data_IF_488296895851
#
_entry.id   IF_488296895851
#
_cell.length_a   1.000
_cell.length_b   1.000
_cell.length_c   1.000
_cell.angle_alpha   90.00
_cell.angle_beta   90.00
_cell.angle_gamma   90.00
#
_symmetry.space_group_name_H-M   'P 1'
#
loop_
_entity.id
_entity.type
_entity.pdbx_description
1 polymer ?
#
# COMPACT_ATOMS: atom_id res chain seq x y z
N UNK A 1 -16.44 20.71 -21.77
CA UNK A 1 -17.03 21.86 -21.29
C UNK A 1 -16.67 21.47 -20.01
N UNK A 2 -15.93 21.93 -18.89
CA UNK A 2 -15.91 21.46 -17.37
C UNK A 2 -16.98 22.88 -16.91
N UNK A 3 -18.14 22.50 -16.30
CA UNK A 3 -19.10 23.65 -15.49
C UNK A 3 -18.21 24.18 -14.07
N UNK A 4 -17.89 25.45 -14.36
CA UNK A 4 -17.97 25.86 -12.85
C UNK A 4 -18.71 25.92 -11.42
N UNK A 5 -19.92 25.47 -11.46
CA UNK A 5 -20.71 24.88 -10.27
C UNK A 5 -19.90 24.31 -9.55
N UNK A 6 -19.42 23.27 -9.68
CA UNK A 6 -18.92 22.29 -8.49
C UNK A 6 -17.80 22.57 -8.01
N UNK A 7 -16.61 23.60 -8.05
CA UNK A 7 -15.84 24.52 -7.65
C UNK A 7 -16.17 25.48 -6.62
N UNK A 8 -17.60 25.70 -6.58
CA UNK A 8 -17.52 27.07 -5.69
C UNK A 8 -18.75 26.38 -5.01
N UNK A 9 -19.15 25.10 -4.98
CA UNK A 9 -19.89 24.49 -4.04
C UNK A 9 -18.81 24.07 -2.93
N UNK A 10 -17.76 23.86 -2.86
CA UNK A 10 -16.65 23.35 -1.86
C UNK A 10 -15.59 24.48 -1.17
N UNK A 11 -15.64 25.80 -2.20
CA UNK A 11 -15.09 27.01 -1.73
C UNK A 11 -16.16 27.59 -0.80
N UNK A 12 -17.27 27.05 -1.52
CA UNK A 12 -18.24 27.55 0.17
C UNK A 12 -18.18 27.11 1.26
N UNK A 13 -18.60 25.96 1.24
CA UNK A 13 -17.84 24.99 2.65
C UNK A 13 -16.85 25.22 3.28
N UNK A 14 -15.32 25.18 2.63
CA UNK A 14 -14.50 25.55 3.15
C UNK A 14 -14.37 26.99 3.64
N UNK A 15 -14.88 28.09 3.60
CA UNK A 15 -15.06 29.34 3.92
C UNK A 15 -16.05 29.48 5.37
N UNK A 16 -17.33 28.24 4.98
CA UNK A 16 -17.66 28.21 6.33
C UNK A 16 -16.97 27.66 7.48
N UNK A 17 -16.22 26.36 7.18
CA UNK A 17 -15.52 25.59 8.23
C UNK A 17 -14.70 27.12 9.10
N UNK A 18 -14.03 27.55 8.04
CA UNK A 18 -12.99 28.76 8.60
C UNK A 18 -13.53 30.03 9.38
N UNK A 19 -14.63 30.58 9.72
CA UNK A 19 -15.49 31.18 9.83
C UNK A 19 -15.60 31.00 11.23
N UNK A 20 -16.51 29.25 11.31
CA UNK A 20 -16.80 28.78 12.63
C UNK A 20 -15.38 28.29 13.82
N UNK A 21 -14.27 28.25 13.08
CA UNK A 21 -12.96 28.20 13.69
C UNK A 21 -12.17 29.36 14.24
N UNK A 22 -12.85 30.57 13.35
CA UNK A 22 -12.06 31.99 13.79
C UNK A 22 -13.21 32.70 15.10
N UNK A 23 -14.57 32.27 15.07
CA UNK A 23 -15.49 32.60 16.48
C UNK A 23 -15.15 31.55 17.53
N UNK A 24 -14.53 30.49 17.34
CA UNK A 24 -14.32 29.70 19.07
C UNK A 24 -13.04 30.37 19.37
N UNK A 25 -12.15 30.58 18.74
CA UNK A 25 -10.85 30.91 19.02
C UNK A 25 -10.89 32.84 19.09
N UNK A 26 -11.66 33.28 19.38
CA UNK A 26 -12.02 34.77 19.71
C UNK A 26 -13.12 34.69 20.74
N UNK A 27 -13.32 33.39 21.53
CA UNK A 27 -14.14 33.81 22.93
C UNK A 27 -13.44 33.51 24.21
N UNK A 28 -13.77 35.17 24.68
CA UNK A 28 -13.19 35.45 25.72
C UNK A 28 -12.78 34.18 26.79
N UNK A 29 -11.30 34.15 27.61
CA UNK A 29 -11.41 33.90 28.86
C UNK A 29 -11.69 34.83 30.21
N UNK A 30 -12.96 34.27 30.78
CA UNK A 30 -13.34 34.91 31.80
C UNK A 30 -13.84 33.74 32.61
N UNK A 31 -13.84 33.46 33.66
CA UNK A 31 -14.77 32.78 35.08
C UNK A 31 -14.86 31.30 34.91
N UNK A 32 -14.15 30.60 35.39
CA UNK A 32 -14.43 29.44 35.80
C UNK A 32 -15.01 29.46 37.14
N UNK A 33 -16.04 28.45 37.12
CA UNK A 33 -17.16 28.34 38.27
C UNK A 33 -18.14 26.57 37.90
N UNK A 34 -17.56 25.85 38.92
CA UNK A 34 -18.24 24.81 38.72
C UNK A 34 -19.72 24.65 38.98
N UNK A 35 -20.13 23.06 38.67
CA UNK A 35 -21.31 22.56 39.02
C UNK A 35 -22.36 23.44 38.06
N UNK A 36 -22.84 23.24 37.13
CA UNK A 36 -24.05 22.24 36.73
C UNK A 36 -23.91 21.79 35.32
N UNK A 37 -24.37 20.25 34.86
CA UNK A 37 -24.27 19.31 34.24
C UNK A 37 -25.59 19.92 33.23
N UNK A 38 -25.54 21.16 32.63
CA UNK A 38 -27.01 21.18 31.35
C UNK A 38 -26.54 20.37 30.64
N UNK A 39 -27.26 19.49 30.10
CA UNK A 39 -27.95 18.82 28.86
C UNK A 39 -28.68 19.78 28.15
N UNK A 40 -27.75 20.25 26.92
CA UNK A 40 -28.18 21.47 26.65
C UNK A 40 -28.65 21.02 25.03
N UNK A 41 -29.79 20.08 25.01
CA UNK A 41 -30.98 20.67 23.64
C UNK A 41 -29.75 20.38 22.54
N UNK A 42 -30.08 19.78 21.96
CA UNK A 42 -29.69 19.86 20.00
C UNK A 42 -30.71 18.67 19.60
N UNK A 43 -32.64 18.94 20.32
CA UNK A 43 -33.50 18.05 20.16
C UNK A 43 -34.59 19.11 19.39
N UNK A 44 -34.66 20.27 19.55
CA UNK A 44 -35.94 21.25 19.11
C UNK A 44 -35.68 21.90 18.18
N UNK A 45 -35.01 22.14 17.41
CA UNK A 45 -34.87 22.90 15.74
C UNK A 45 -35.79 21.92 14.86
N UNK A 46 -36.18 20.96 15.27
CA UNK A 46 -36.64 20.04 13.93
C UNK A 46 -38.52 19.89 13.42
N UNK A 47 -39.14 21.21 13.91
CA UNK A 47 -40.61 21.13 13.51
C UNK A 47 -40.89 22.61 12.61
N UNK A 48 -39.97 23.74 12.76
CA UNK A 48 -40.34 24.31 11.39
C UNK A 48 -39.53 24.79 10.33
N UNK A 49 -38.20 24.14 10.12
CA UNK A 49 -38.16 24.60 8.80
C UNK A 49 -38.06 23.33 7.46
N UNK A 50 -39.28 23.85 6.79
CA UNK A 50 -39.14 23.80 5.24
C UNK A 50 -39.16 22.42 4.76
N UNK A 51 -40.37 22.18 4.80
CA UNK A 51 -39.87 20.90 3.48
C UNK A 51 -39.50 20.86 2.40
N UNK A 52 -38.23 20.90 2.33
CA UNK A 52 -37.11 20.62 0.99
C UNK A 52 -37.61 19.40 0.25
N UNK A 53 -38.00 19.71 -1.02
CA UNK A 53 -38.36 18.48 -1.54
C UNK A 53 -36.97 17.53 -1.27
N UNK A 54 -37.07 16.03 -0.61
CA UNK A 54 -36.14 15.43 -0.96
C UNK A 54 -35.79 14.48 -1.93
N UNK A 55 -36.09 14.96 -3.41
CA UNK A 55 -35.62 15.29 -4.38
C UNK A 55 -34.73 15.86 -4.74
N UNK A 56 -33.83 16.96 -3.71
CA UNK A 56 -32.85 17.65 -4.27
C UNK A 56 -31.38 17.00 -3.22
N UNK A 57 -32.07 16.18 -2.46
CA UNK A 57 -30.95 15.17 -1.65
C UNK A 57 -30.35 14.26 -2.17
N UNK A 58 -31.69 13.20 -3.43
CA UNK A 58 -31.33 12.46 -4.10
C UNK A 58 -30.16 13.16 -5.26
N UNK A 59 -30.46 13.92 -5.80
CA UNK A 59 -29.82 14.63 -6.82
C UNK A 59 -28.07 14.55 -6.28
N UNK A 60 -27.81 15.29 -5.11
CA UNK A 60 -26.78 14.81 -4.63
C UNK A 60 -25.63 13.55 -4.13
N UNK A 61 -26.94 12.92 -3.48
CA UNK A 61 -26.43 11.39 -3.66
C UNK A 61 -26.21 11.02 -4.96
N UNK A 62 -26.62 11.15 -5.99
CA UNK A 62 -26.03 10.18 -7.20
C UNK A 62 -24.96 11.22 -7.74
N UNK A 63 -24.71 12.52 -7.69
CA UNK A 63 -23.35 13.17 -7.91
C UNK A 63 -22.05 12.79 -7.40
N UNK A 64 -22.61 12.70 -6.18
CA UNK A 64 -21.41 11.79 -4.90
C UNK A 64 -20.93 10.42 -5.76
N UNK A 65 -21.68 9.60 -5.97
CA UNK A 65 -21.29 8.23 -6.47
C UNK A 65 -20.92 8.22 -7.57
N UNK A 66 -21.38 9.15 -8.70
CA UNK A 66 -20.89 8.81 -9.82
C UNK A 66 -19.12 9.11 -10.45
N UNK A 67 -18.78 10.52 -9.20
CA UNK A 67 -17.26 10.65 -8.89
C UNK A 67 -16.60 9.50 -8.23
N UNK A 68 -17.24 8.98 -7.27
CA UNK A 68 -16.42 8.11 -6.46
C UNK A 68 -16.17 6.73 -7.50
N UNK A 69 -17.09 6.41 -8.20
CA UNK A 69 -16.69 5.31 -9.59
C UNK A 69 -15.86 5.86 -10.28
N UNK A 70 -15.99 7.11 -11.21
CA UNK A 70 -14.77 7.88 -11.96
C UNK A 70 -13.77 7.58 -11.35
N UNK A 71 -13.65 7.77 -10.07
CA UNK A 71 -11.73 8.01 -9.68
C UNK A 71 -11.42 6.38 -9.28
N UNK A 72 -12.32 5.63 -8.84
CA UNK A 72 -12.00 3.95 -8.83
C UNK A 72 -11.65 3.49 -9.79
N UNK A 73 -12.49 3.78 -10.92
CA UNK A 73 -12.13 3.59 -12.53
C UNK A 73 -10.94 3.82 -12.86
N UNK A 74 -10.83 4.79 -13.07
CA UNK A 74 -9.05 5.24 -12.82
C UNK A 74 -8.10 4.39 -12.60
N UNK A 75 -8.36 4.32 -10.94
CA UNK A 75 -7.44 3.79 -10.27
C UNK A 75 -7.02 2.36 -11.07
N UNK A 76 -8.25 1.46 -11.13
CA UNK A 76 -7.86 0.11 -11.97
C UNK A 76 -7.45 0.59 -13.33
N UNK A 77 -7.27 1.64 -14.17
CA UNK A 77 -6.62 1.68 -15.50
C UNK A 77 -5.30 2.10 -14.92
N UNK A 78 -4.65 2.68 -14.22
CA UNK A 78 -3.56 2.86 -13.98
C UNK A 78 -2.81 1.35 -13.05
N UNK A 79 -4.10 1.01 -12.12
CA UNK A 79 -3.33 -0.26 -11.77
C UNK A 79 -3.29 -1.13 -12.79
N UNK A 80 -3.94 -1.53 -13.80
CA UNK A 80 -3.72 -2.53 -14.97
C UNK A 80 -2.37 -2.29 -15.82
N UNK A 81 -2.18 -0.99 -15.93
CA UNK A 81 -0.75 -0.76 -16.40
C UNK A 81 0.37 -0.55 -15.59
N UNK A 82 0.36 -0.92 -14.37
CA UNK A 82 1.28 -1.13 -13.31
C UNK A 82 1.20 -2.83 -13.18
N UNK A 83 0.29 -3.57 -13.63
CA UNK A 83 -0.06 -5.32 -13.43
C UNK A 83 1.04 -5.24 -14.78
N UNK A 84 0.70 -4.09 -15.97
CA UNK A 84 1.24 -5.09 -16.81
C UNK A 84 2.62 -4.72 -17.09
N UNK A 85 3.36 -3.49 -16.76
CA UNK A 85 4.60 -3.46 -16.09
C UNK A 85 5.21 -5.11 -15.31
N UNK A 86 4.01 -5.45 -14.08
CA UNK A 86 4.73 -6.35 -13.10
C UNK A 86 4.86 -7.62 -14.43
N UNK A 87 3.77 -8.17 -15.01
CA UNK A 87 3.47 -9.29 -15.55
C UNK A 87 5.01 -9.67 -16.43
N UNK A 88 5.30 -8.57 -16.89
CA UNK A 88 6.44 -8.34 -18.23
C UNK A 88 7.67 -8.56 -17.50
N UNK A 89 7.92 -8.39 -16.46
CA UNK A 89 9.29 -8.36 -15.30
C UNK A 89 9.52 -9.40 -14.62
N UNK A 90 7.95 -10.16 -14.41
CA UNK A 90 7.77 -11.27 -13.67
C UNK A 90 8.13 -12.59 -15.15
N UNK A 91 7.55 -12.27 -15.77
CA UNK A 91 8.26 -13.11 -16.90
C UNK A 91 9.84 -13.31 -17.13
N UNK A 92 9.99 -12.23 -17.44
CA UNK A 92 11.57 -12.11 -17.50
C UNK A 92 12.55 -12.39 -16.12
N UNK A 93 12.01 -12.04 -15.22
CA UNK A 93 12.60 -12.52 -13.91
C UNK A 93 12.43 -14.56 -13.93
N UNK A 94 11.15 -15.35 -14.68
CA UNK A 94 11.25 -16.51 -14.41
C UNK A 94 11.85 -17.06 -15.51
N UNK A 95 12.24 -16.30 -16.67
CA UNK A 95 13.09 -16.96 -17.48
C UNK A 95 14.61 -16.83 -17.25
N UNK A 96 15.35 -15.91 -16.60
CA UNK A 96 16.40 -15.55 -15.74
C UNK A 96 16.77 -17.02 -14.96
N UNK A 97 15.42 -17.11 -14.14
CA UNK A 97 15.63 -18.14 -12.82
C UNK A 97 15.51 -19.77 -14.15
N UNK A 98 15.62 -19.99 -15.13
CA UNK A 98 15.59 -20.75 -15.61
C UNK A 98 17.03 -21.63 -15.24
N UNK A 99 16.45 -23.29 -15.71
CA UNK A 99 17.31 -24.29 -15.12
C UNK A 99 18.76 -24.05 -14.93
N UNK A 100 19.89 -23.35 -14.16
CA UNK A 100 20.80 -23.09 -13.59
C UNK A 100 21.34 -24.75 -12.93
N UNK A 101 22.64 -25.52 -13.28
CA UNK A 101 22.72 -26.59 -12.55
C UNK A 101 23.66 -26.66 -11.68
N UNK A 102 23.11 -26.72 -10.36
CA UNK A 102 24.21 -27.23 -9.16
C UNK A 102 23.03 -26.64 -7.75
N UNK A 103 24.35 -26.78 -6.64
CA UNK A 103 23.50 -26.81 -5.60
C UNK A 103 22.85 -25.45 -4.79
N UNK A 104 23.18 -24.50 -5.59
CA UNK A 104 21.94 -23.39 -5.57
C UNK A 104 20.71 -23.12 -5.99
N UNK A 105 20.17 -24.63 -6.93
CA UNK A 105 19.05 -24.75 -7.13
C UNK A 105 17.63 -24.74 -6.31
N UNK A 106 17.95 -24.99 -5.02
CA UNK A 106 16.55 -24.63 -4.12
C UNK A 106 16.11 -23.46 -4.03
N UNK A 107 17.24 -22.32 -3.69
CA UNK A 107 17.10 -21.14 -3.59
C UNK A 107 16.35 -20.09 -5.19
N UNK A 108 16.82 -20.36 -5.60
CA UNK A 108 16.52 -20.23 -7.27
C UNK A 108 15.00 -20.71 -7.39
N UNK A 109 14.79 -22.30 -7.47
CA UNK A 109 13.59 -22.42 -7.54
C UNK A 109 12.51 -21.78 -6.71
N UNK A 110 12.67 -21.88 -4.87
CA UNK A 110 11.87 -21.16 -4.54
C UNK A 110 11.51 -19.47 -4.60
N UNK A 111 12.59 -19.01 -4.88
CA UNK A 111 12.30 -17.71 -5.79
C UNK A 111 11.13 -17.18 -6.94
N UNK A 112 11.58 -18.89 -7.81
CA UNK A 112 10.94 -18.95 -9.18
C UNK A 112 9.50 -19.06 -8.99
N UNK A 113 9.11 -19.75 -7.66
CA UNK A 113 7.87 -20.39 -7.24
C UNK A 113 7.41 -18.44 -6.39
N UNK A 114 7.76 -18.76 -5.92
CA UNK A 114 7.27 -17.14 -5.11
C UNK A 114 7.30 -15.91 -6.28
N UNK A 115 7.58 -15.63 -7.09
CA UNK A 115 7.26 -14.62 -8.39
C UNK A 115 5.91 -14.95 -9.29
N UNK A 116 5.93 -16.29 -9.25
CA UNK A 116 4.79 -17.04 -10.04
C UNK A 116 3.45 -16.55 -9.11
N UNK A 117 3.49 -16.78 -7.71
CA UNK A 117 2.63 -16.80 -7.40
C UNK A 117 2.03 -15.96 -6.83
N UNK A 118 3.51 -15.22 -6.83
CA UNK A 118 2.86 -13.03 -6.66
C UNK A 118 1.94 -12.36 -8.04
N UNK A 119 2.17 -13.25 -9.06
CA UNK A 119 1.78 -12.81 -10.28
C UNK A 119 0.66 -13.54 -10.19
N UNK A 120 0.05 -14.46 -10.03
CA UNK A 120 -0.83 -15.04 -10.17
C UNK A 120 -2.02 -14.52 -8.93
N UNK A 121 -1.57 -14.36 -8.01
CA UNK A 121 -2.73 -14.00 -6.90
C UNK A 121 -2.62 -12.28 -6.90
N UNK A 122 -1.53 -11.58 -8.03
CA UNK A 122 -2.35 -9.98 -8.34
C UNK A 122 -3.60 -10.21 -9.32
N UNK A 123 -3.36 -11.10 -10.49
CA UNK A 123 -3.81 -11.12 -11.60
C UNK A 123 -5.34 -12.06 -11.04
N UNK A 124 -5.78 -12.10 -9.57
CA UNK A 124 -6.97 -12.40 -9.50
C UNK A 124 -7.53 -11.49 -8.58
N UNK A 125 -6.45 -10.85 -7.90
CA UNK A 125 -6.98 -9.14 -6.81
C UNK A 125 -7.07 -8.11 -8.30
N UNK A 126 -6.40 -8.52 -9.52
CA UNK A 126 -7.15 -7.17 -10.30
C UNK A 126 -8.07 -7.75 -11.39
N UNK A 127 -8.75 -8.94 -11.53
CA UNK A 127 -10.02 -9.74 -11.49
C UNK A 127 -11.04 -9.17 -10.64
N UNK A 128 -10.92 -9.67 -9.81
CA UNK A 128 -12.19 -9.09 -8.38
C UNK A 128 -12.05 -8.05 -8.18
N UNK A 129 -11.07 -6.92 -8.35
CA UNK A 129 -11.10 -5.42 -7.95
C UNK A 129 -12.27 -5.13 -9.84
N UNK A 130 -11.95 -5.47 -10.74
CA UNK A 130 -12.51 -4.91 -12.40
C UNK A 130 -13.92 -5.62 -11.79
N UNK A 131 -14.56 -7.13 -11.09
CA UNK A 131 -15.84 -7.51 -11.23
C UNK A 131 -16.44 -6.62 -10.20
N UNK A 132 -15.81 -5.90 -9.35
CA UNK A 132 -16.19 -5.12 -7.94
C UNK A 132 -17.27 -4.01 -9.22
N UNK A 133 -16.28 -3.12 -9.53
CA UNK A 133 -16.13 -1.94 -9.83
C UNK A 133 -16.94 -2.01 -11.23
N UNK A 134 -17.34 -2.69 -11.96
CA UNK A 134 -18.54 -3.54 -12.90
C UNK A 134 -20.07 -3.64 -12.48
N UNK A 135 -19.73 -4.22 -11.46
CA UNK A 135 -21.16 -4.79 -10.75
C UNK A 135 -21.54 -3.87 -10.34
N UNK A 136 -21.12 -3.03 -9.31
CA UNK A 136 -21.50 -1.82 -8.48
C UNK A 136 -21.93 -0.73 -9.42
N UNK A 137 -21.84 -0.84 -10.99
CA UNK A 137 -22.39 0.15 -11.74
C UNK A 137 -23.23 -0.29 -12.67
N UNK A 138 -23.54 -1.47 -12.98
CA UNK A 138 -24.99 -2.12 -13.77
C UNK A 138 -25.69 -2.13 -12.56
N UNK A 139 -25.88 -3.03 -11.56
CA UNK A 139 -27.09 -3.30 -10.85
C UNK A 139 -27.40 -2.19 -9.32
N UNK A 140 -26.92 -1.42 -9.28
CA UNK A 140 -26.76 -0.82 -8.23
C UNK A 140 -27.39 -1.27 -6.95
N UNK A 141 -27.67 -0.77 -5.96
CA UNK A 141 -28.23 -1.04 -4.65
C UNK A 141 -29.72 -1.96 -4.17
N UNK A 142 -29.58 -3.00 -5.05
CA UNK A 142 -31.05 -3.99 -4.82
C UNK A 142 -30.47 -5.02 -4.21
N UNK A 143 -31.47 -5.22 -2.85
CA UNK A 143 -31.50 -6.36 -1.74
C UNK A 143 -30.39 -7.12 -2.62
N UNK A 144 -31.10 -8.16 -3.55
CA UNK A 144 -30.77 -9.31 -3.70
C UNK A 144 -29.15 -9.36 -4.00
N UNK A 145 -29.12 -8.62 -4.89
CA UNK A 145 -27.61 -8.71 -5.07
C UNK A 145 -26.67 -8.86 -4.04
N UNK A 146 -26.55 -7.37 -2.97
CA UNK A 146 -25.83 -7.65 -1.83
C UNK A 146 -25.05 -8.61 -1.21
N UNK A 147 -25.60 -9.69 -1.18
CA UNK A 147 -24.92 -10.95 -0.68
C UNK A 147 -23.95 -11.46 -1.85
N UNK A 148 -24.08 -11.33 -3.29
CA UNK A 148 -22.78 -11.35 -4.16
C UNK A 148 -21.65 -10.24 -4.28
N UNK A 149 -22.19 -9.39 -3.90
CA UNK A 149 -21.48 -7.57 -3.64
C UNK A 149 -20.50 -8.08 -2.43
N UNK A 150 -21.15 -8.81 -1.07
CA UNK A 150 -20.17 -8.49 0.45
C UNK A 150 -19.29 -10.10 -0.17
N UNK A 151 -19.91 -10.96 -0.69
CA UNK A 151 -18.55 -11.87 -1.26
C UNK A 151 -17.41 -11.92 -1.94
N UNK A 152 -17.77 -10.61 -3.07
CA UNK A 152 -16.60 -10.86 -3.50
C UNK A 152 -15.64 -9.07 -3.42
N UNK A 153 -16.58 -8.26 -2.31
CA UNK A 153 -15.39 -7.77 -1.70
C UNK A 153 -14.95 -8.52 -0.36
N UNK A 154 -15.38 -9.65 0.02
CA UNK A 154 -14.64 -10.50 1.09
C UNK A 154 -13.49 -11.24 0.49
N UNK A 155 -13.39 -11.16 -0.71
CA UNK A 155 -12.29 -12.19 -1.78
C UNK A 155 -11.11 -10.89 -2.16
N UNK A 156 -11.87 -9.93 -2.35
CA UNK A 156 -11.08 -8.87 -2.95
C UNK A 156 -10.00 -8.55 -1.62
N UNK A 157 -10.78 -8.23 -0.47
CA UNK A 157 -10.37 -8.00 0.79
C UNK A 157 -8.74 -9.17 1.33
N UNK A 158 -9.50 -9.79 1.36
CA UNK A 158 -8.29 -11.24 1.18
C UNK A 158 -7.24 -11.60 0.47
N UNK A 159 -7.58 -11.48 -0.85
CA UNK A 159 -6.35 -10.96 -2.05
C UNK A 159 -5.61 -10.13 -1.42
N UNK A 160 -6.10 -8.95 -1.40
CA UNK A 160 -5.03 -7.50 -0.87
C UNK A 160 -4.45 -7.84 0.52
N UNK A 161 -4.87 -8.57 1.04
CA UNK A 161 -4.25 -9.11 2.68
C UNK A 161 -2.73 -9.95 2.22
N UNK A 162 -3.54 -11.29 1.05
CA UNK A 162 -2.35 -11.81 0.77
C UNK A 162 -1.31 -11.29 -0.18
N UNK A 163 -1.57 -10.38 -0.80
CA UNK A 163 -0.57 -9.48 -1.85
C UNK A 163 0.10 -8.85 -0.97
N UNK A 164 -0.19 -8.11 0.88
CA UNK A 164 0.25 -7.63 1.10
C UNK A 164 1.37 -8.48 1.81
N UNK A 165 1.04 -9.68 2.78
CA UNK A 165 1.47 -10.32 3.41
C UNK A 165 2.91 -10.90 2.56
N UNK A 166 2.92 -11.86 1.05
CA UNK A 166 3.63 -11.77 0.74
C UNK A 166 4.86 -10.70 -0.01
N UNK A 167 4.59 -9.27 -0.21
CA UNK A 167 5.35 -8.25 -0.67
C UNK A 167 6.17 -7.84 0.47
N UNK A 168 5.32 -7.15 1.24
CA UNK A 168 5.74 -7.20 2.90
C UNK A 168 6.83 -8.14 3.58
N UNK A 169 6.60 -9.49 3.76
CA UNK A 169 7.33 -10.87 3.64
C UNK A 169 8.88 -10.62 3.34
N UNK A 170 8.63 -10.41 1.82
CA UNK A 170 10.23 -9.66 1.34
C UNK A 170 10.81 -8.66 1.70
N UNK A 171 9.69 -7.68 2.26
CA UNK A 171 10.80 -6.37 2.64
C UNK A 171 11.86 -6.92 4.26
N UNK A 172 10.58 -7.68 4.72
CA UNK A 172 11.22 -8.06 6.15
C UNK A 172 12.19 -9.26 6.40
N UNK A 173 12.08 -10.06 4.69
CA UNK A 173 13.36 -11.34 4.89
C UNK A 173 14.86 -10.16 4.39
N UNK A 174 14.67 -8.90 3.32
CA UNK A 174 15.60 -8.14 3.30
C UNK A 174 16.17 -7.63 3.95
N UNK A 175 15.24 -6.93 5.21
CA UNK A 175 15.92 -6.81 6.39
C UNK A 175 16.93 -7.42 7.30
N UNK A 176 16.45 -8.74 7.06
CA UNK A 176 16.61 -9.65 8.15
C UNK A 176 18.47 -10.09 7.25
N UNK A 177 18.35 -9.92 5.89
CA UNK A 177 19.42 -10.15 5.11
C UNK A 177 20.51 -9.61 5.50
N UNK A 178 20.43 -8.03 5.24
CA UNK A 178 20.89 -6.79 5.33
C UNK A 178 21.63 -7.27 6.37
N UNK A 179 20.96 -7.26 7.78
CA UNK A 179 21.49 -7.11 9.37
C UNK A 179 22.47 -8.44 9.24
N UNK A 180 22.05 -9.70 9.00
CA UNK A 180 23.28 -11.04 8.35
C UNK A 180 24.44 -10.79 7.93
N UNK A 181 24.42 -9.76 7.13
CA UNK A 181 25.27 -9.53 6.10
C UNK A 181 26.55 -8.46 6.74
N UNK A 182 25.76 -7.39 6.87
CA UNK A 182 26.54 -6.42 7.56
C UNK A 182 27.39 -6.47 9.00
N UNK A 183 26.31 -7.11 9.72
CA UNK A 183 26.74 -6.95 10.86
C UNK A 183 26.94 -7.84 11.74
N UNK A 184 28.01 -8.65 11.93
CA UNK A 184 28.59 -9.65 12.42
C UNK A 184 29.27 -9.37 13.83
N UNK A 185 29.56 -7.91 14.57
CA UNK A 185 30.57 -7.33 15.46
C UNK A 185 29.61 -6.90 16.52
N UNK A 186 28.08 -6.67 16.62
CA UNK A 186 27.54 -5.52 16.45
C UNK A 186 26.34 -6.04 18.15
N UNK A 187 26.42 -5.40 19.10
CA UNK A 187 25.64 -6.11 20.60
C UNK A 187 24.43 -6.22 20.16
N UNK A 188 24.14 -7.93 20.29
CA UNK A 188 23.29 -8.56 20.44
C UNK A 188 22.15 -8.52 20.20
N UNK A 189 21.98 -7.19 21.50
CA UNK A 189 20.32 -7.09 21.47
C UNK A 189 20.04 -6.02 20.47
N UNK A 190 20.70 -4.86 20.03
CA UNK A 190 20.31 -4.13 18.92
C UNK A 190 20.04 -4.91 17.46
N UNK A 191 20.91 -6.18 17.67
CA UNK A 191 20.44 -7.14 16.10
C UNK A 191 19.12 -7.61 15.94
N UNK A 192 18.69 -7.90 17.37
CA UNK A 192 16.90 -8.36 17.42
C UNK A 192 16.11 -7.28 17.46
N UNK A 193 16.42 -5.95 18.00
CA UNK A 193 14.97 -5.22 17.81
C UNK A 193 15.14 -4.76 16.36
N UNK A 194 16.08 -4.60 15.21
CA UNK A 194 16.10 -4.39 13.93
C UNK A 194 15.06 -5.36 13.00
N UNK A 195 14.91 -6.51 13.44
CA UNK A 195 14.10 -7.52 12.61
C UNK A 195 12.72 -7.98 13.29
N UNK A 196 13.06 -8.06 14.62
CA UNK A 196 11.71 -7.85 15.65
C UNK A 196 10.94 -7.41 15.26
N UNK A 197 11.13 -6.02 15.28
CA UNK A 197 10.25 -4.95 14.88
C UNK A 197 9.55 -4.85 13.44
N UNK A 198 10.01 -5.19 12.43
CA UNK A 198 9.63 -5.15 11.32
C UNK A 198 8.39 -6.44 10.84
N UNK A 199 8.80 -7.78 11.90
CA UNK A 199 8.08 -8.99 12.00
C UNK A 199 6.97 -8.78 12.62
N UNK A 200 7.32 -8.00 13.42
CA UNK A 200 5.72 -7.94 14.46
C UNK A 200 5.00 -7.11 13.82
N UNK A 201 5.22 -5.98 13.34
CA UNK A 201 4.42 -4.93 12.44
C UNK A 201 4.12 -5.92 11.29
N UNK A 202 4.63 -6.71 10.49
CA UNK A 202 3.86 -7.75 9.50
C UNK A 202 2.93 -8.48 10.25
N UNK A 203 3.25 -9.00 11.27
CA UNK A 203 2.21 -9.95 12.04
C UNK A 203 1.11 -9.53 12.33
N UNK A 204 0.85 -7.66 12.89
CA UNK A 204 -0.04 -7.50 13.51
C UNK A 204 -1.01 -6.75 12.06
N UNK A 205 0.12 -6.49 10.89
CA UNK A 205 -0.82 -6.42 9.65
C UNK A 205 -2.18 -7.37 9.35
N UNK A 206 -1.15 -8.94 9.27
CA UNK A 206 -1.92 -10.10 8.99
C UNK A 206 -2.90 -10.15 9.53
N UNK A 207 -3.00 -10.38 11.01
CA UNK A 207 -3.59 -10.13 11.94
C UNK A 207 -4.83 -9.24 12.05
N UNK A 208 -4.78 -7.99 11.97
CA UNK A 208 -5.93 -7.05 11.99
C UNK A 208 -6.02 -7.19 9.96
N UNK A 209 -5.88 -7.34 9.01
CA UNK A 209 -6.38 -7.39 7.93
C UNK A 209 -7.38 -8.71 7.50
N UNK A 210 -6.90 -9.88 8.30
CA UNK A 210 -8.35 -10.68 8.46
C UNK A 210 -9.16 -10.93 9.74
N UNK A 211 -8.85 -10.34 10.56
CA UNK A 211 -10.36 -9.90 11.76
C UNK A 211 -10.63 -8.70 10.81
N UNK A 212 -10.69 -8.07 10.65
CA UNK A 212 -10.87 -6.60 9.68
C UNK A 212 -12.25 -7.16 8.34
N UNK A 213 -11.44 -8.18 7.73
CA UNK A 213 -12.06 -8.55 6.50
C UNK A 213 -13.08 -9.68 7.23
N UNK A 214 -13.02 -10.46 7.89
CA UNK A 214 -14.10 -11.19 8.92
C UNK A 214 -15.28 -10.53 8.91
N UNK A 215 -14.91 -9.61 9.71
CA UNK A 215 -16.14 -8.64 10.64
C UNK A 215 -16.87 -7.87 9.83
N UNK A 216 -16.06 -7.41 8.79
CA UNK A 216 -16.63 -7.15 7.87
C UNK A 216 -17.67 -7.67 6.59
N UNK A 217 -17.52 -9.00 6.66
CA UNK A 217 -18.64 -10.02 6.17
C UNK A 217 -19.53 -10.25 7.08
N UNK A 218 -19.86 -10.21 8.08
CA UNK A 218 -20.60 -10.59 9.36
C UNK A 218 -21.54 -9.12 9.57
N UNK A 219 -21.39 -8.41 9.75
CA UNK A 219 -22.27 -6.82 9.04
C UNK A 219 -22.93 -6.58 8.30
N UNK A 220 -23.93 -7.24 8.42
CA UNK A 220 -25.12 -6.78 7.98
C UNK A 220 -26.05 -5.32 7.79
N UNK A 221 -25.71 -5.03 9.25
CA UNK A 221 -26.27 -3.70 9.50
C UNK A 221 -25.50 -2.70 10.06
N UNK A 222 -25.48 -1.38 9.38
CA UNK A 222 -24.75 -0.09 9.98
C UNK A 222 -24.62 -0.16 11.58
N UNK A 223 -23.50 -0.30 12.56
CA UNK A 223 -23.94 -0.67 13.98
C UNK A 223 -22.19 -0.41 14.66
N UNK A 224 -22.03 -0.84 15.88
CA UNK A 224 -20.90 -0.26 16.64
C UNK A 224 -19.55 -1.70 15.76
N UNK A 225 -19.95 -2.54 14.97
CA UNK A 225 -19.09 -3.77 14.61
C UNK A 225 -19.03 -3.51 13.46
N UNK A 226 -19.55 -2.21 12.46
CA UNK A 226 -18.99 -2.25 11.45
C UNK A 226 -17.67 -1.02 11.60
N UNK A 227 -18.01 -0.15 12.57
CA UNK A 227 -16.85 0.97 12.82
C UNK A 227 -15.19 0.15 13.53
N UNK A 228 -15.72 -1.00 13.74
CA UNK A 228 -14.42 -1.94 14.33
C UNK A 228 -13.86 -2.59 13.13
N UNK A 229 -15.03 -3.04 11.93
CA UNK A 229 -14.06 -3.11 11.28
C UNK A 229 -13.00 -2.43 10.40
N UNK A 230 -14.28 -1.32 10.01
CA UNK A 230 -12.75 0.21 9.08
C UNK A 230 -11.72 0.37 10.10
N UNK A 231 -11.94 0.44 11.75
CA UNK A 231 -10.34 0.50 12.18
C UNK A 231 -9.70 -0.40 12.30
N UNK A 232 -10.14 -1.95 12.01
CA UNK A 232 -8.99 -2.96 12.27
C UNK A 232 -8.50 -2.94 10.45
N UNK A 233 -8.56 -2.42 9.57
CA UNK A 233 -8.40 -2.69 8.43
C UNK A 233 -8.12 -1.33 8.19
N UNK A 234 -8.04 -0.10 8.55
CA UNK A 234 -7.47 1.29 8.52
C UNK A 234 -6.07 1.43 9.25
N UNK A 235 -5.81 0.35 10.42
CA UNK A 235 -4.80 -0.25 11.54
C UNK A 235 -3.81 -0.48 10.45
N UNK A 236 -4.26 -1.88 9.69
CA UNK A 236 -3.95 -2.80 9.26
C UNK A 236 -3.06 -2.28 8.15
N UNK A 237 -3.84 -1.25 7.39
CA UNK A 237 -2.66 0.11 6.48
C UNK A 237 -2.06 0.48 6.77
N UNK A 238 -2.20 1.16 8.26
CA UNK A 238 -1.26 2.39 8.79
C UNK A 238 0.21 1.16 8.99
N UNK A 239 -0.14 -0.12 9.62
CA UNK A 239 1.23 -0.87 9.79
C UNK A 239 1.43 -1.24 8.55
N UNK A 240 0.88 -1.66 7.59
CA UNK A 240 1.71 -1.82 5.94
C UNK A 240 2.81 -0.49 6.05
N UNK A 241 1.94 0.80 5.96
CA UNK A 241 2.67 1.81 5.95
C UNK A 241 3.93 2.07 6.73
N UNK A 242 3.79 1.98 7.95
CA UNK A 242 4.45 2.24 8.80
C UNK A 242 5.84 0.96 8.51
N UNK A 243 5.60 -0.41 8.38
CA UNK A 243 6.68 -0.80 8.09
C UNK A 243 7.37 -0.66 6.64
N UNK A 244 6.73 -0.59 5.86
CA UNK A 244 7.03 -0.19 4.06
C UNK A 244 8.20 1.34 4.84
N UNK A 245 7.95 2.09 5.35
CA UNK A 245 8.63 3.52 5.74
C UNK A 245 9.67 3.18 7.03
N UNK A 246 9.32 2.49 7.51
CA UNK A 246 10.59 1.84 8.71
C UNK A 246 11.78 0.80 8.37
N UNK A 247 11.55 0.05 7.26
CA UNK A 247 12.21 -0.56 6.31
C UNK A 247 13.01 0.02 5.51
N UNK A 248 12.69 0.64 4.80
CA UNK A 248 13.34 1.94 3.67
C UNK A 248 14.30 2.88 4.77
N UNK A 249 13.93 3.34 5.65
CA UNK A 249 14.71 4.34 6.26
C UNK A 249 15.59 3.39 7.21
N UNK A 250 15.50 2.31 7.63
CA UNK A 250 16.61 1.00 8.12
C UNK A 250 17.64 0.46 7.13
N UNK A 251 17.23 0.50 5.96
CA UNK A 251 18.08 0.28 4.73
C UNK A 251 18.80 1.24 4.46
N UNK A 252 18.06 2.42 4.41
CA UNK A 252 19.20 3.61 3.73
C UNK A 252 20.03 3.80 4.61
N UNK A 253 19.46 4.20 5.95
CA UNK A 253 20.69 4.27 7.44
C UNK A 253 21.73 3.25 7.21
N UNK A 254 21.43 2.29 7.17
CA UNK A 254 22.43 0.73 7.42
C UNK A 254 23.28 1.13 5.64
N UNK A 255 23.07 1.26 4.74
CA UNK A 255 23.56 2.02 3.49
C UNK A 255 24.67 2.89 3.81
N UNK A 256 24.18 3.95 4.37
CA UNK A 256 25.23 5.26 4.66
C UNK A 256 25.93 5.03 5.59
N UNK A 257 25.79 4.17 7.01
CA UNK A 257 26.84 3.87 7.71
C UNK A 257 27.81 2.34 7.31
N UNK A 258 27.61 1.74 6.65
CA UNK A 258 28.50 0.39 5.72
C UNK A 258 29.40 1.29 4.75
N UNK A 259 28.85 2.71 3.96
CA UNK A 259 29.55 3.40 3.23
C UNK A 259 30.69 4.39 3.88
N UNK A 260 30.53 4.74 4.95
CA UNK A 260 30.97 5.57 5.83
C UNK A 260 32.20 4.57 7.01
N UNK A 261 31.90 2.78 7.01
CA UNK A 261 32.79 2.27 7.35
C UNK A 261 33.81 2.02 6.57
N UNK A 262 33.34 1.15 5.07
CA UNK A 262 34.41 0.51 4.18
C UNK A 262 35.10 2.13 3.95
N UNK A 263 34.61 3.50 3.39
CA UNK A 263 35.77 4.18 3.49
C UNK A 263 36.67 4.92 4.24
N UNK A 264 36.42 4.31 5.23
CA UNK A 264 37.39 4.59 6.54
C UNK A 264 38.62 3.00 6.54
N UNK A 265 38.32 1.87 6.66
CA UNK A 265 38.99 0.77 6.78
C UNK A 265 39.52 0.28 5.62
N UNK A 266 38.97 0.93 4.06
CA UNK A 266 39.99 0.53 2.28
C UNK A 266 41.06 1.56 1.43
N UNK A 267 41.05 2.78 2.24
CA UNK A 267 41.33 3.74 1.79
C UNK A 267 40.68 3.67 0.20
N UNK A 268 41.64 4.25 -0.86
CA UNK A 268 40.98 4.94 -1.98
C UNK A 268 41.37 3.57 -2.94
N UNK A 269 41.23 2.30 -2.38
CA UNK A 269 41.45 1.02 -3.39
C UNK A 269 40.09 0.90 -3.86
N UNK A 270 40.03 0.91 -4.92
CA UNK A 270 38.72 1.20 -6.19
C UNK A 270 38.13 0.29 -6.31
N UNK A 271 38.23 -1.21 -6.09
CA UNK A 271 38.09 -2.72 -7.13
C UNK A 271 37.24 -3.46 -6.62
N UNK A 272 37.23 -3.65 -5.09
CA UNK A 272 36.09 -4.46 -4.46
C UNK A 272 35.12 -3.37 -4.15
N UNK A 273 35.25 -2.62 -4.18
CA UNK A 273 33.89 -1.05 -3.57
C UNK A 273 32.59 -2.22 -4.43
N UNK A 274 33.04 -2.29 -5.31
CA UNK A 274 31.73 -1.56 -6.90
C UNK A 274 30.77 -3.22 -6.75
N UNK A 275 31.01 -4.22 -6.01
CA UNK A 275 30.00 -4.96 -5.96
C UNK A 275 29.08 -4.73 -5.09
N UNK A 276 29.41 -4.25 -3.74
CA UNK A 276 28.31 -3.95 -2.82
C UNK A 276 27.29 -2.46 -2.92
N UNK A 277 28.06 -2.25 -3.76
CA UNK A 277 27.63 -0.81 -4.40
C UNK A 277 26.62 -1.07 -4.91
N UNK A 278 26.16 -1.99 -5.78
CA UNK A 278 25.43 -2.09 -6.73
C UNK A 278 24.14 -2.92 -6.40
N UNK A 279 24.51 -3.95 -5.54
CA UNK A 279 23.06 -4.78 -4.81
C UNK A 279 22.56 -2.95 -4.07
N UNK A 280 23.34 -2.53 -3.83
CA UNK A 280 22.73 -1.31 -3.09
C UNK A 280 21.60 -0.56 -3.49
N UNK A 281 22.78 -0.17 -5.01
CA UNK A 281 21.41 0.85 -6.46
C UNK A 281 20.42 0.21 -6.29
N UNK A 282 20.56 -1.08 -6.62
CA UNK A 282 19.09 -2.17 -6.52
C UNK A 282 18.12 -1.67 -6.02
N UNK A 283 18.35 -2.04 -4.15
CA UNK A 283 17.56 -1.23 -3.41
C UNK A 283 16.94 -0.13 -3.27
N UNK A 284 17.91 0.83 -3.44
CA UNK A 284 17.40 2.19 -3.56
C UNK A 284 16.86 2.31 -5.04
N UNK A 285 16.69 1.91 -5.78
CA UNK A 285 15.70 2.02 -7.36
C UNK A 285 14.49 1.36 -6.76
N UNK A 286 14.39 0.36 -6.07
CA UNK A 286 13.06 -0.30 -5.28
C UNK A 286 12.39 0.28 -4.73
N UNK A 287 12.89 1.40 -3.69
CA UNK A 287 12.16 2.02 -2.84
C UNK A 287 11.62 3.27 -3.32
N UNK A 288 12.58 3.77 -4.16
CA UNK A 288 12.21 5.16 -5.15
C UNK A 288 11.25 5.20 -5.55
N UNK A 289 10.49 3.94 -5.90
CA UNK A 289 9.48 3.44 -6.37
C UNK A 289 8.31 3.50 -5.64
N UNK A 290 8.42 2.69 -4.23
CA UNK A 290 7.49 2.33 -3.13
C UNK A 290 7.30 3.30 -2.63
N UNK A 291 7.79 4.02 -1.74
CA UNK A 291 7.84 4.99 -1.08
C UNK A 291 6.99 6.30 -1.65
N UNK A 292 6.95 6.69 -2.57
CA UNK A 292 6.25 7.84 -3.08
C UNK A 292 4.52 6.75 -3.03
N UNK A 293 4.48 5.93 -3.95
CA UNK A 293 3.43 5.55 -4.33
C UNK A 293 2.78 5.87 -2.47
N UNK A 294 3.46 5.33 -1.66
CA UNK A 294 2.75 4.76 0.13
C UNK A 294 2.49 5.98 0.44
N UNK A 295 3.19 6.67 0.45
CA UNK A 295 3.11 8.34 0.69
C UNK A 295 2.10 8.68 0.10
N UNK A 296 1.88 8.88 -1.44
CA UNK A 296 0.22 9.54 -1.72
C UNK A 296 -0.77 9.07 -1.52
N UNK A 297 -0.87 7.55 -1.70
CA UNK A 297 -1.69 7.29 -0.77
C UNK A 297 -2.18 6.64 0.90
N UNK A 298 -1.13 7.24 1.50
CA UNK A 298 -1.30 8.04 2.59
C UNK A 298 -1.86 9.19 2.95
N UNK A 299 -1.98 10.22 1.99
CA UNK A 299 -2.03 11.54 1.69
C UNK A 299 -3.88 11.22 1.41
N UNK A 300 -4.17 10.84 0.48
CA UNK A 300 -5.08 10.49 -0.12
C UNK A 300 -5.90 10.11 0.91
N UNK A 301 -5.67 9.29 1.77
CA UNK A 301 -6.64 8.15 2.79
C UNK A 301 -6.91 9.00 4.08
N UNK A 302 -5.63 10.23 4.22
CA UNK A 302 -5.58 10.49 5.55
C UNK A 302 -7.00 12.30 5.27
N UNK A 303 -6.74 12.69 4.09
CA UNK A 303 -7.31 14.04 3.48
C UNK A 303 -8.75 13.49 3.08
N UNK A 304 -9.28 11.88 3.10
CA UNK A 304 -10.65 11.46 3.05
C UNK A 304 -11.06 11.99 1.11
N UNK A 305 -9.97 12.23 0.35
CA UNK A 305 -10.58 12.86 -0.41
C UNK A 305 -10.38 11.43 -1.32
N UNK A 306 -11.21 12.01 -2.57
CA UNK A 306 -11.69 11.05 -3.71
C UNK A 306 -10.57 10.54 -3.98
N UNK A 307 -9.24 11.36 -4.11
CA UNK A 307 -7.69 10.56 -4.48
C UNK A 307 -7.50 9.55 -3.61
N UNK A 308 -7.98 8.82 -2.32
CA UNK A 308 -7.54 7.68 -1.50
C UNK A 308 -8.07 6.43 -2.15
N UNK A 309 -9.55 6.64 -2.75
CA UNK A 309 -9.98 5.90 -3.75
C UNK A 309 -9.66 5.16 -4.28
N UNK A 310 -8.97 5.97 -5.60
CA UNK A 310 -8.31 5.33 -6.50
C UNK A 310 -6.77 5.23 -6.24
N UNK A 311 -5.79 5.71 -5.25
CA UNK A 311 -4.79 5.38 -4.58
C UNK A 311 -4.74 3.87 -4.33
N UNK A 312 -5.69 3.46 -3.46
CA UNK A 312 -6.12 1.96 -3.17
C UNK A 312 -5.73 0.92 -4.04
N UNK A 313 -6.68 1.13 -5.57
CA UNK A 313 -6.27 -0.01 -6.51
C UNK A 313 -4.52 0.42 -7.23
N UNK A 314 -4.12 1.46 -6.71
CA UNK A 314 -3.10 1.57 -7.51
C UNK A 314 -1.19 1.25 -6.36
N UNK A 315 -1.90 1.07 -5.67
CA UNK A 315 -1.15 1.06 -4.40
C UNK A 315 -0.52 -0.90 -4.62
N UNK A 316 -1.54 -2.02 -4.62
CA UNK A 316 -1.32 -3.33 -4.20
C UNK A 316 -0.59 -3.66 -5.52
N UNK A 317 -0.74 -3.55 -6.79
CA UNK A 317 0.10 -3.76 -8.06
C UNK A 317 1.28 -2.57 -7.53
N UNK A 318 1.57 -1.66 -7.39
CA UNK A 318 3.27 -1.20 -7.05
C UNK A 318 3.72 -1.36 -6.31
N UNK A 319 3.35 -2.01 -5.15
CA UNK A 319 3.86 -3.02 -4.20
C UNK A 319 4.18 -4.24 -4.74
N UNK A 320 3.81 -4.96 -5.82
CA UNK A 320 4.23 -6.08 -6.21
C UNK A 320 4.92 -5.72 -6.93
N UNK A 321 5.10 -5.08 -7.81
CA UNK A 321 5.99 -3.99 -8.89
C UNK A 321 7.33 -3.87 -8.27
N UNK A 322 7.45 -3.14 -7.25
CA UNK A 322 8.85 -2.85 -6.48
C UNK A 322 9.16 -4.37 -6.15
N UNK A 323 8.63 -5.19 -5.43
CA UNK A 323 8.91 -6.38 -5.06
C UNK A 323 9.51 -7.10 -5.78
N UNK A 324 8.67 -7.72 -7.12
CA UNK A 324 9.82 -8.30 -8.25
C UNK A 324 10.96 -7.38 -8.97
N UNK A 325 11.25 -6.08 -9.00
CA UNK A 325 11.58 -5.73 -9.28
C UNK A 325 13.33 -5.76 -8.66
N UNK A 326 13.41 -5.98 -7.30
CA UNK A 326 14.34 -6.17 -6.91
C UNK A 326 14.95 -7.94 -6.86
N UNK A 327 13.47 -8.88 -7.15
CA UNK A 327 13.73 -10.30 -7.41
C UNK A 327 14.50 -10.14 -8.99
N UNK A 328 14.40 -9.74 -10.14
CA UNK A 328 14.92 -9.35 -10.83
C UNK A 328 16.02 -8.77 -10.99
N UNK A 329 16.49 -7.97 -9.76
CA UNK A 329 17.76 -7.54 -10.14
C UNK A 329 18.56 -8.67 -9.10
N UNK A 330 18.16 -9.43 -8.60
CA UNK A 330 18.90 -10.27 -8.06
C UNK A 330 19.13 -11.45 -8.95
N UNK A 331 17.91 -11.73 -9.78
CA UNK A 331 18.21 -12.36 -10.97
C UNK A 331 19.66 -12.40 -12.12
N UNK A 332 19.38 -11.49 -12.16
CA UNK A 332 20.67 -10.91 -13.11
C UNK A 332 22.11 -11.39 -12.98
N UNK A 333 22.16 -11.60 -11.66
CA UNK A 333 23.43 -11.54 -11.23
C UNK A 333 24.69 -10.87 -10.44
N UNK A 334 24.07 -9.67 -11.25
CA UNK A 334 24.62 -8.39 -10.42
C UNK A 334 25.00 -7.77 -9.58
N UNK A 335 24.64 -9.07 -8.21
CA UNK A 335 24.86 -8.98 -6.89
C UNK A 335 26.31 -9.48 -6.83
N UNK A 336 26.58 -10.97 -7.64
CA UNK A 336 28.00 -11.64 -8.11
C UNK A 336 28.62 -11.42 -8.92
N UNK A 337 29.59 -11.13 -8.82
CA UNK A 337 30.66 -10.48 -10.17
C UNK A 337 30.68 -11.58 -11.34
N UNK A 338 29.63 -12.87 -12.08
CA UNK A 338 29.89 -13.36 -13.25
C UNK A 338 29.91 -11.86 -13.97
N UNK A 339 31.09 -12.14 -14.96
CA UNK A 339 30.65 -11.76 -16.15
C UNK A 339 29.72 -11.16 -17.01
N UNK A 340 29.12 -10.26 -17.12
CA UNK A 340 27.54 -10.37 -17.85
C UNK A 340 27.83 -10.76 -19.15
N UNK A 341 28.67 -11.24 -19.88
CA UNK A 341 28.96 -11.31 -21.49
C UNK A 341 29.05 -12.59 -21.40
N UNK A 342 29.32 -13.82 -20.54
CA UNK A 342 29.65 -15.32 -20.70
C UNK A 342 28.83 -15.71 -21.17
N UNK A 343 27.01 -15.33 -20.87
CA UNK A 343 25.87 -16.18 -21.28
C UNK A 343 25.35 -15.54 -22.22
N UNK A 344 25.22 -14.89 -22.79
CA UNK A 344 24.76 -14.39 -24.02
C UNK A 344 25.90 -14.25 -25.38
N UNK A 345 27.16 -15.10 -24.80
CA UNK A 345 27.98 -15.18 -25.98
C UNK A 345 28.08 -16.40 -26.26
N UNK A 346 26.69 -17.91 -25.51
CA UNK A 346 26.86 -18.74 -25.79
C UNK A 346 25.64 -19.00 -26.42
N UNK A 347 25.23 -18.01 -26.45
CA UNK A 347 23.25 -17.99 -27.36
C UNK A 347 23.67 -17.55 -28.46
N UNK A 348 24.52 -16.68 -28.51
CA UNK A 348 25.18 -15.88 -30.26
C UNK A 348 25.41 -16.75 -30.88
N UNK A 349 26.37 -17.60 -30.48
CA UNK A 349 27.34 -18.84 -30.93
C UNK A 349 26.29 -19.99 -31.22
N UNK A 350 25.29 -19.99 -30.78
CA UNK A 350 24.02 -21.10 -31.52
C UNK A 350 22.77 -20.84 -32.46
N UNK A 351 23.40 -19.95 -32.73
CA UNK A 351 22.25 -18.85 -34.12
C UNK A 351 23.72 -18.08 -35.12
#
# INVERSE_FOLDING_TARGET
>A
MIDAPSIVCSVTQLVHYHRRLSSFIAGDHSIIDGSTIATFQLCEWSNHLIMLPWELCQVESGCQYSTFQLHWTIGIVIGAVIFGALLTLGMSCVRLLAPLDGKRLLQLRLLRVYVISLMLINTIYGVENFLWSNFLSIFGDEAHERRFFASIQLACTFTMVLVGVLTDGLLVWRCYMVQRVLMPSICGSIRMFCWVFPACLWMTMIALGITGGVIEHQVTTPGKLANIATSCLTTALAANITLNLFTTVFIISRLILYRRMVKNSFGVRREEHLHHTRVVGMLLESAAINVPITVIALVGIATWSSYGDFMMSVVTPGQSFASVLVMYQVALGKAIGGRPGAVIEKESNKL
#
